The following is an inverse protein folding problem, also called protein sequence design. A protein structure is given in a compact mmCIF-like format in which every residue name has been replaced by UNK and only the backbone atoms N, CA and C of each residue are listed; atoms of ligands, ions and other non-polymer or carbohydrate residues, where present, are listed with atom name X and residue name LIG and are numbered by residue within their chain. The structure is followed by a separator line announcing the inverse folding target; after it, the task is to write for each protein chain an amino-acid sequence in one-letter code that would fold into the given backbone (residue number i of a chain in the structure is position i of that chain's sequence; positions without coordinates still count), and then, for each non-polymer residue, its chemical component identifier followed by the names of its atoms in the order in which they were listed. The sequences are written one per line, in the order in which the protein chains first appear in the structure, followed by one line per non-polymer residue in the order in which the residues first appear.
data_IF_126454213292
#
_entry.id   IF_126454213292
#
_cell.length_a   1.000
_cell.length_b   1.000
_cell.length_c   1.000
_cell.angle_alpha   90.00
_cell.angle_beta   90.00
_cell.angle_gamma   90.00
#
_symmetry.space_group_name_H-M   'P 1'
#
loop_
_entity.id
_entity.type
_entity.pdbx_description
1 polymer ?
#
# COMPACT_ATOMS: atom_id res chain seq x y z
N UNK A 1 8.57 14.34 32.03
CA UNK A 1 7.59 14.61 31.20
C UNK A 1 8.11 15.49 30.00
N UNK A 2 7.84 14.40 28.76
CA UNK A 2 8.05 14.59 27.81
C UNK A 2 6.89 15.01 27.08
N UNK A 3 6.62 16.51 26.51
CA UNK A 3 5.59 16.56 25.63
C UNK A 3 5.80 15.77 24.03
N UNK A 4 4.75 15.35 24.24
CA UNK A 4 4.54 14.40 22.84
C UNK A 4 4.14 16.02 22.44
N UNK A 5 4.74 16.63 20.95
CA UNK A 5 4.98 17.72 20.00
C UNK A 5 4.04 17.35 19.11
N UNK A 6 2.48 17.53 19.50
CA UNK A 6 1.19 17.16 18.84
C UNK A 6 1.39 17.38 17.33
N UNK A 7 1.59 17.41 16.11
CA UNK A 7 1.81 17.35 14.71
C UNK A 7 0.63 17.30 14.70
N UNK A 8 0.15 18.62 13.84
CA UNK A 8 -1.05 18.78 13.34
C UNK A 8 -0.85 18.42 11.84
N UNK A 9 -1.43 17.61 11.68
CA UNK A 9 -2.33 17.35 10.18
C UNK A 9 -3.48 18.24 9.32
N UNK A 10 -3.50 18.31 8.67
CA UNK A 10 -3.98 19.10 7.52
C UNK A 10 -4.55 18.21 6.30
N UNK A 11 -6.14 18.16 6.44
CA UNK A 11 -6.56 17.66 5.49
C UNK A 11 -7.00 18.68 4.09
N UNK A 12 -7.51 18.08 2.72
CA UNK A 12 -7.39 19.16 1.79
C UNK A 12 -8.30 18.10 0.93
N UNK A 13 -9.20 18.62 0.70
CA UNK A 13 -11.05 17.78 0.13
C UNK A 13 -10.86 18.32 -1.04
N UNK A 14 -11.27 17.89 -2.32
CA UNK A 14 -11.47 18.34 -3.09
C UNK A 14 -12.37 17.00 -4.06
N UNK A 15 -13.72 17.32 -4.77
CA UNK A 15 -14.81 16.75 -5.23
C UNK A 15 -14.41 17.26 -6.76
N UNK A 16 -14.17 15.81 -7.89
CA UNK A 16 -13.81 15.95 -8.86
C UNK A 16 -14.65 14.74 -10.38
N UNK A 17 -15.08 15.21 -11.13
CA UNK A 17 -15.42 13.92 -11.21
C UNK A 17 -14.73 12.88 -11.86
N UNK A 18 -15.07 11.48 -11.92
CA UNK A 18 -14.10 10.82 -12.07
C UNK A 18 -13.00 10.27 -13.23
N UNK A 19 -12.99 11.06 -14.32
CA UNK A 19 -12.14 11.24 -15.72
C UNK A 19 -11.27 11.62 -14.86
N UNK A 20 -11.23 12.49 -14.37
CA UNK A 20 -9.80 13.86 -14.05
C UNK A 20 -9.34 13.30 -12.92
N UNK A 21 -9.42 12.32 -12.08
CA UNK A 21 -9.02 11.76 -10.85
C UNK A 21 -7.12 11.24 -11.26
N UNK A 22 -6.83 10.96 -12.12
CA UNK A 22 -5.76 10.85 -12.39
C UNK A 22 -4.74 11.91 -12.31
N UNK A 23 -5.36 13.12 -12.73
CA UNK A 23 -4.66 14.24 -13.06
C UNK A 23 -4.51 15.00 -11.48
N UNK A 24 -5.58 15.05 -11.52
CA UNK A 24 -5.90 15.60 -9.68
C UNK A 24 -4.42 14.37 -8.52
N UNK A 25 -4.61 13.61 -8.40
CA UNK A 25 -4.00 12.85 -7.87
C UNK A 25 -2.31 13.03 -8.33
N UNK A 26 -1.90 13.18 -9.32
CA UNK A 26 -0.77 13.58 -9.66
C UNK A 26 -0.34 14.84 -9.90
N UNK A 27 -1.14 15.96 -9.71
CA UNK A 27 -0.92 17.25 -8.82
C UNK A 27 -0.67 16.88 -7.77
N UNK A 28 -1.38 16.95 -6.97
CA UNK A 28 -1.55 16.97 -5.10
C UNK A 28 -0.31 15.80 -4.93
N UNK A 29 0.00 14.32 -5.16
CA UNK A 29 1.15 13.57 -4.99
C UNK A 29 2.55 14.24 -4.71
N UNK A 30 2.92 15.16 -5.63
CA UNK A 30 3.87 15.96 -5.08
C UNK A 30 3.96 16.87 -3.92
N UNK A 31 3.22 17.54 -3.36
CA UNK A 31 2.70 18.07 -1.97
C UNK A 31 1.61 17.93 -0.61
N UNK A 32 1.32 17.02 -1.29
CA UNK A 32 0.72 15.75 0.20
C UNK A 32 1.57 14.50 0.88
N UNK A 33 1.76 13.96 1.70
CA UNK A 33 1.71 12.86 2.59
C UNK A 33 1.26 11.67 2.34
N UNK A 34 -0.45 12.08 1.84
CA UNK A 34 -0.99 10.81 1.81
C UNK A 34 -2.36 11.04 1.01
N UNK A 35 -2.69 10.20 0.13
CA UNK A 35 -3.88 10.20 -0.40
C UNK A 35 -5.13 9.31 -0.17
N UNK A 36 -6.32 9.66 -0.41
CA UNK A 36 -7.56 8.79 -0.15
C UNK A 36 -8.41 8.85 -1.05
N UNK A 37 -9.14 8.13 -1.63
CA UNK A 37 -9.76 8.21 -2.99
C UNK A 37 -11.35 7.84 -2.40
N UNK A 38 -12.01 8.52 -2.37
CA UNK A 38 -13.80 7.43 -2.65
C UNK A 38 -14.48 7.84 -3.61
N UNK A 39 -14.58 6.99 -4.59
CA UNK A 39 -15.43 6.85 -5.63
C UNK A 39 -17.10 6.62 -5.58
N UNK A 40 -17.73 7.66 -5.85
CA UNK A 40 -18.71 7.52 -6.41
C UNK A 40 -19.38 7.87 -7.56
N UNK A 41 -20.71 7.15 -8.15
CA UNK A 41 -20.84 6.81 -9.37
C UNK A 41 -20.09 7.77 -10.74
N UNK A 42 -20.36 9.17 -10.51
CA UNK A 42 -20.17 10.18 -11.60
C UNK A 42 -18.64 10.79 -10.89
N UNK A 43 -18.25 10.70 -9.41
CA UNK A 43 -17.76 11.56 -8.88
C UNK A 43 -16.99 10.85 -8.14
N UNK A 44 -15.60 11.46 -7.92
CA UNK A 44 -14.87 11.32 -6.47
C UNK A 44 -14.29 11.80 -5.58
N UNK A 45 -14.25 11.85 -4.33
CA UNK A 45 -13.72 12.52 -3.28
C UNK A 45 -12.59 12.00 -2.97
N UNK A 46 -11.82 13.41 -3.16
CA UNK A 46 -10.14 13.18 -2.88
C UNK A 46 -9.85 13.38 -1.78
N UNK A 47 -9.66 12.87 -0.83
CA UNK A 47 -8.93 13.16 1.02
C UNK A 47 -7.34 13.40 0.52
N UNK A 48 -6.72 14.36 0.49
CA UNK A 48 -4.97 14.86 0.77
C UNK A 48 -4.95 14.91 2.39
N UNK A 49 -3.61 14.33 2.94
CA UNK A 49 -3.10 14.95 4.24
C UNK A 49 -2.07 15.46 4.22
N UNK A 50 -1.33 16.10 4.89
CA UNK A 50 0.40 16.79 4.87
C UNK A 50 0.08 17.29 6.43
N UNK A 51 1.65 16.66 7.02
CA UNK A 51 1.87 17.51 8.51
C UNK A 51 2.54 18.80 8.43
N UNK A 52 2.79 19.42 7.41
CA UNK A 52 3.27 20.52 6.86
C UNK A 52 1.96 21.64 6.73
N UNK A 53 1.75 22.74 6.96
CA UNK A 53 0.71 23.93 6.73
C UNK A 53 1.21 23.56 4.83
N UNK A 54 -0.04 23.00 4.31
CA UNK A 54 -0.20 23.46 2.70
C UNK A 54 0.16 25.03 2.08
N UNK A 55 0.60 25.28 1.58
CA UNK A 55 1.08 26.44 0.81
C UNK A 55 -0.55 26.48 -0.11
N UNK A 56 -1.21 27.92 0.72
CA UNK A 56 -2.53 27.26 -0.43
C UNK A 56 -2.37 27.47 -1.83
N UNK A 57 -1.68 28.70 -2.48
CA UNK A 57 -1.54 29.25 -3.71
C UNK A 57 -0.67 28.09 -4.31
N UNK A 58 0.14 27.24 -3.39
CA UNK A 58 0.86 26.07 -4.50
C UNK A 58 -0.54 24.72 -4.78
N UNK A 59 -1.11 24.84 -4.05
CA UNK A 59 -2.18 23.53 -3.80
C UNK A 59 -3.11 24.07 -5.11
N UNK A 60 -3.61 25.32 -4.89
CA UNK A 60 -4.64 26.07 -5.88
C UNK A 60 -4.39 25.91 -7.23
N UNK A 61 -2.63 26.01 -7.29
CA UNK A 61 -2.52 25.85 -8.99
C UNK A 61 -1.79 24.90 -9.42
N UNK A 62 -1.85 23.86 -8.65
CA UNK A 62 -1.35 22.30 -8.65
C UNK A 62 -2.60 21.87 -9.28
N UNK A 63 -3.79 22.38 -8.66
CA UNK A 63 -5.63 21.71 -8.89
C UNK A 63 -5.85 22.68 -10.09
N UNK A 64 -5.79 23.94 -10.23
CA UNK A 64 -6.37 24.50 -11.72
C UNK A 64 -5.32 23.70 -13.00
N UNK A 65 -4.12 23.80 -12.79
CA UNK A 65 -3.24 23.45 -13.72
C UNK A 65 -3.91 21.68 -14.07
N UNK A 66 -4.27 20.80 -13.26
CA UNK A 66 -4.79 19.20 -13.02
C UNK A 66 -6.42 19.28 -13.99
N UNK A 67 -7.26 20.27 -13.32
CA UNK A 67 -8.57 20.71 -14.20
C UNK A 67 -8.20 20.94 -15.51
N UNK A 68 -7.46 22.02 -16.01
CA UNK A 68 -7.18 22.34 -17.17
C UNK A 68 -6.69 21.56 -18.31
N UNK A 69 -5.83 20.71 -17.52
CA UNK A 69 -5.23 19.26 -18.37
C UNK A 69 -6.42 18.01 -18.62
N UNK A 70 -7.24 17.79 -17.58
CA UNK A 70 -8.77 17.21 -17.54
C UNK A 70 -10.10 17.62 -18.64
N UNK A 71 -9.57 18.91 -18.62
CA UNK A 71 -10.64 20.04 -19.51
C UNK A 71 -11.58 19.69 -18.62
N UNK A 72 -11.70 20.05 -17.06
CA UNK A 72 -12.76 20.49 -16.33
C UNK A 72 -12.25 22.02 -15.57
N UNK A 73 -14.02 22.58 -15.44
CA UNK A 73 -13.95 23.16 -14.07
C UNK A 73 -13.08 23.10 -12.76
N UNK A 74 -11.91 24.39 -12.74
CA UNK A 74 -11.16 24.49 -11.30
C UNK A 74 -12.28 23.87 -10.34
N UNK A 75 -12.12 22.66 -9.48
CA UNK A 75 -13.11 22.47 -8.82
C UNK A 75 -12.86 23.05 -6.97
N UNK A 76 -13.13 23.27 -6.27
CA UNK A 76 -13.31 23.66 -5.15
C UNK A 76 -12.37 23.15 -4.09
N UNK A 77 -11.24 23.63 -3.28
CA UNK A 77 -10.24 22.97 -2.55
C UNK A 77 -10.50 23.63 -1.01
N UNK A 78 -10.94 22.39 -0.81
CA UNK A 78 -11.13 22.85 1.04
C UNK A 78 -10.35 22.07 1.75
N UNK A 79 -9.33 23.29 2.84
CA UNK A 79 -8.56 22.54 3.68
C UNK A 79 -8.48 22.93 4.78
N UNK A 80 -8.56 22.15 5.70
CA UNK A 80 -9.31 21.66 7.03
C UNK A 80 -7.87 21.38 7.84
N UNK A 81 -7.77 22.11 8.86
CA UNK A 81 -7.29 21.69 10.61
C UNK A 81 -7.70 20.80 10.83
N UNK A 82 -6.89 19.18 10.97
CA UNK A 82 -7.61 18.49 11.74
C UNK A 82 -6.90 18.38 13.49
N UNK A 83 -7.72 18.61 14.29
CA UNK A 83 -7.29 18.96 15.34
C UNK A 83 -6.36 18.26 16.11
N UNK A 84 -5.26 18.35 16.96
CA UNK A 84 -4.22 16.75 17.00
C UNK A 84 -4.76 15.76 17.85
N UNK A 85 -5.69 15.69 17.84
CA UNK A 85 -7.04 14.94 18.56
C UNK A 85 -6.93 13.46 17.30
N UNK A 86 -6.08 12.65 17.80
CA UNK A 86 -6.60 11.04 17.90
C UNK A 86 -7.89 10.59 16.75
N UNK A 87 -7.85 10.97 15.49
CA UNK A 87 -8.59 10.82 14.84
C UNK A 87 -8.65 9.74 14.16
N UNK A 88 -7.06 9.24 13.86
CA UNK A 88 -6.99 7.93 13.64
C UNK A 88 -7.03 6.97 14.56
N UNK A 89 -7.22 7.20 15.60
CA UNK A 89 -6.88 6.12 16.87
C UNK A 89 -8.61 6.45 16.65
N UNK A 90 -9.31 6.93 17.27
CA UNK A 90 -10.39 6.88 17.14
C UNK A 90 -11.40 6.23 16.29
N UNK A 91 -11.23 6.44 14.89
CA UNK A 91 -11.65 5.90 13.51
C UNK A 91 -11.44 4.24 13.81
N UNK A 92 -9.99 4.35 14.00
CA UNK A 92 -9.50 3.04 14.08
C UNK A 92 -10.40 2.16 15.72
N UNK A 93 -10.06 3.09 16.50
CA UNK A 93 -10.95 2.19 17.79
C UNK A 93 -12.20 1.60 17.15
N UNK A 94 -12.98 1.69 16.08
CA UNK A 94 -14.17 1.62 15.57
C UNK A 94 -14.16 0.65 14.49
N UNK A 95 -13.30 0.28 14.24
CA UNK A 95 -13.16 -0.96 13.05
C UNK A 95 -13.89 -1.86 13.47
N UNK A 96 -14.56 -2.30 12.94
CA UNK A 96 -14.68 -3.91 13.50
C UNK A 96 -13.72 -4.98 12.28
N UNK A 97 -13.56 -6.08 13.46
CA UNK A 97 -12.82 -7.11 12.62
C UNK A 97 -13.16 -7.27 11.07
N UNK A 98 -11.57 -7.57 9.79
CA UNK A 98 -12.60 -7.54 8.56
C UNK A 98 -11.87 -9.37 8.58
N UNK A 99 -12.40 -10.11 7.63
CA UNK A 99 -12.34 -11.43 7.46
C UNK A 99 -12.24 -11.79 5.33
N UNK A 100 -10.73 -11.31 5.18
CA UNK A 100 -10.35 -11.35 3.99
C UNK A 100 -9.88 -12.39 3.78
N UNK A 101 -10.40 -13.90 2.80
CA UNK A 101 -9.21 -15.43 2.90
C UNK A 101 -9.29 -15.77 3.89
N UNK A 102 -7.99 -15.86 4.33
CA UNK A 102 -7.55 -16.79 5.08
C UNK A 102 -7.18 -15.88 6.21
N UNK A 103 -7.20 -14.98 5.93
CA UNK A 103 -7.28 -13.48 7.27
C UNK A 103 -8.09 -13.19 8.20
N UNK A 104 -8.12 -12.69 9.18
CA UNK A 104 -8.98 -12.23 10.19
C UNK A 104 -7.78 -10.66 10.92
N UNK A 105 -8.32 -9.83 10.06
CA UNK A 105 -7.76 -8.20 10.74
C UNK A 105 -8.68 -7.64 11.59
N UNK A 106 -7.93 -7.55 12.89
CA UNK A 106 -8.61 -6.48 14.35
C UNK A 106 -7.46 -5.77 14.68
N UNK A 107 -8.27 -4.57 15.06
CA UNK A 107 -7.28 -3.95 16.43
C UNK A 107 -6.92 -4.15 17.71
N UNK A 108 -6.39 -3.60 18.26
CA UNK A 108 -6.03 -4.12 19.84
C UNK A 108 -7.19 -3.84 20.88
N UNK A 109 -8.31 -3.03 20.35
CA UNK A 109 -9.76 -3.17 20.93
C UNK A 109 -10.65 -4.29 21.15
N UNK A 110 -10.22 -5.30 20.03
CA UNK A 110 -10.97 -6.50 19.74
C UNK A 110 -10.46 -7.92 20.14
N UNK A 111 -10.72 -8.92 21.08
CA UNK A 111 -10.50 -9.59 21.94
C UNK A 111 -10.00 -10.66 20.54
N UNK A 112 -8.68 -11.59 20.87
CA UNK A 112 -8.34 -12.50 19.70
C UNK A 112 -9.40 -13.67 19.80
N UNK A 113 -9.97 -14.18 18.62
CA UNK A 113 -10.69 -15.12 18.18
C UNK A 113 -10.04 -16.08 18.44
N UNK A 114 -9.23 -16.56 18.27
CA UNK A 114 -8.26 -18.27 18.49
C UNK A 114 -9.06 -19.23 17.72
N UNK A 115 -9.65 -18.42 16.42
CA UNK A 115 -9.70 -19.38 15.31
C UNK A 115 -8.91 -20.33 14.53
N UNK A 116 -8.10 -21.55 14.65
CA UNK A 116 -7.27 -22.05 14.04
C UNK A 116 -7.56 -21.91 12.45
N UNK A 117 -8.64 -21.48 12.05
CA UNK A 117 -9.07 -21.58 10.20
C UNK A 117 -8.48 -20.86 9.75
N UNK A 118 -8.38 -19.12 10.37
CA UNK A 118 -7.81 -18.38 10.02
C UNK A 118 -6.66 -17.61 10.39
N UNK A 119 -6.12 -17.08 10.05
CA UNK A 119 -4.69 -16.05 10.63
C UNK A 119 -5.00 -14.79 10.73
N UNK A 120 -5.15 -14.84 12.13
CA UNK A 120 -5.06 -13.43 12.44
C UNK A 120 -3.83 -12.91 12.63
N UNK A 121 -4.36 -10.88 12.81
CA UNK A 121 -2.97 -10.09 12.38
C UNK A 121 -3.81 -9.18 12.99
N UNK A 122 -3.59 -8.61 14.42
CA UNK A 122 -3.55 -7.55 14.81
C UNK A 122 -3.07 -6.72 14.43
N UNK A 123 -4.03 -5.63 13.93
CA UNK A 123 -3.01 -4.37 13.63
C UNK A 123 -3.78 -2.83 14.25
N UNK A 124 -2.39 -2.29 14.60
CA UNK A 124 -2.43 -1.06 14.89
C UNK A 124 -2.11 -0.03 14.34
N UNK A 125 -2.17 0.57 13.44
CA UNK A 125 -1.94 1.51 12.30
C UNK A 125 -1.70 2.77 12.72
N UNK A 126 -2.34 3.35 13.56
CA UNK A 126 -2.07 5.08 13.63
C UNK A 126 -2.33 5.58 13.00
N UNK A 127 -1.31 6.45 12.04
CA UNK A 127 -1.65 7.32 11.06
C UNK A 127 -0.76 6.54 9.91
N UNK A 128 -0.71 5.21 9.85
CA UNK A 128 0.26 4.51 8.68
C UNK A 128 -1.14 4.00 8.62
N UNK A 129 -1.08 3.87 6.82
CA UNK A 129 -2.16 2.64 5.83
C UNK A 129 -1.70 1.56 6.24
N UNK A 130 -3.15 0.65 6.27
CA UNK A 130 -2.98 -0.50 6.13
C UNK A 130 -3.70 -1.38 6.61
N UNK A 131 -4.88 -0.66 7.72
CA UNK A 131 -5.61 -1.91 8.71
C UNK A 131 -7.19 -2.77 8.28
N UNK A 132 -6.11 -2.62 6.73
CA UNK A 132 -6.87 -3.55 6.03
C UNK A 132 -8.62 -3.72 5.25
N UNK A 133 -9.02 -2.17 6.21
CA UNK A 133 -10.41 -2.41 5.47
C UNK A 133 -10.63 -1.62 3.86
N UNK A 134 -9.24 -0.59 3.29
CA UNK A 134 -9.36 -0.81 2.28
C UNK A 134 -9.24 -1.36 1.05
N UNK A 135 -10.15 -1.94 0.00
CA UNK A 135 -9.96 -2.42 -1.18
C UNK A 135 -9.28 -2.84 -1.75
N UNK A 136 -7.78 -2.06 -1.50
CA UNK A 136 -6.32 -2.28 -2.27
C UNK A 136 -5.74 -3.84 -1.31
N UNK A 137 -5.96 -3.19 -0.01
CA UNK A 137 -5.15 -4.64 0.62
C UNK A 137 -6.23 -5.52 0.89
N UNK A 138 -7.09 -5.37 0.62
CA UNK A 138 -8.06 -6.98 0.40
C UNK A 138 -7.68 -7.23 -0.52
N UNK A 139 -7.49 -6.83 -1.80
CA UNK A 139 -7.25 -7.39 -3.17
C UNK A 139 -6.22 -8.26 -2.59
N UNK A 140 -5.00 -7.46 -1.91
CA UNK A 140 -3.53 -8.02 -2.01
C UNK A 140 -3.39 -9.62 -0.89
N UNK A 141 -4.28 -9.08 0.10
CA UNK A 141 -4.38 -10.35 0.84
C UNK A 141 -5.45 -11.68 0.34
N UNK A 142 -6.42 -11.37 -0.30
CA UNK A 142 -7.14 -12.35 -1.48
C UNK A 142 -6.22 -12.92 -2.27
N UNK A 143 -5.03 -12.33 -3.15
CA UNK A 143 -3.44 -12.23 -3.78
C UNK A 143 -3.04 -13.80 -3.22
N UNK A 144 -3.01 -13.19 -1.61
CA UNK A 144 -1.71 -14.28 -0.86
C UNK A 144 -2.90 -15.40 -0.19
N UNK A 145 -3.91 -15.08 -0.15
CA UNK A 145 -5.01 -16.75 0.00
C UNK A 145 -4.78 -17.32 -1.24
N UNK A 146 -4.73 -16.62 -2.78
CA UNK A 146 -4.74 -17.70 -3.72
C UNK A 146 -3.47 -18.35 -3.99
N UNK A 147 -2.16 -17.73 -3.45
CA UNK A 147 -1.09 -18.39 -3.64
C UNK A 147 -0.54 -19.44 -2.37
N UNK A 148 -1.55 -19.35 -1.52
CA UNK A 148 -1.42 -20.01 -0.72
C UNK A 148 -0.99 -21.75 -0.79
N UNK A 149 -1.80 -22.22 -1.00
CA UNK A 149 -2.07 -23.69 -1.78
C UNK A 149 -0.26 -23.69 -2.69
N UNK A 150 0.57 -22.77 -2.95
CA UNK A 150 1.61 -22.79 -3.89
C UNK A 150 2.75 -23.62 -2.51
N UNK A 151 4.30 -23.96 -3.19
CA UNK A 151 5.22 -23.58 -1.93
C UNK A 151 5.94 -22.28 -1.80
N UNK A 152 5.96 -22.23 -0.13
CA UNK A 152 5.84 -20.84 0.04
C UNK A 152 7.01 -20.00 -0.47
N UNK A 153 7.40 -18.96 -0.34
CA UNK A 153 8.19 -18.02 -0.87
C UNK A 153 9.51 -18.31 0.34
N UNK A 154 10.35 -18.75 -0.59
CA UNK A 154 11.51 -18.34 0.36
C UNK A 154 12.44 -16.90 1.02
N UNK A 155 12.07 -16.19 0.19
CA UNK A 155 13.03 -14.48 0.53
C UNK A 155 11.11 -13.71 0.25
N UNK A 156 11.02 -13.08 0.97
CA UNK A 156 9.50 -12.27 0.11
C UNK A 156 9.58 -10.52 1.01
N UNK A 157 9.44 -9.39 -0.08
CA UNK A 157 9.45 -8.24 0.27
C UNK A 157 8.05 -7.58 0.24
N UNK A 158 8.13 -6.57 0.92
CA UNK A 158 6.69 -6.00 1.45
C UNK A 158 7.19 -4.05 0.94
N UNK A 159 7.34 -3.56 -0.39
CA UNK A 159 7.16 -2.36 -0.49
C UNK A 159 5.97 -1.35 -0.24
N UNK A 160 6.34 -0.70 0.50
CA UNK A 160 5.98 0.34 1.00
C UNK A 160 4.94 -0.37 2.46
N UNK A 161 5.29 -0.97 3.27
CA UNK A 161 4.49 -1.91 4.12
C UNK A 161 3.59 -1.06 5.06
N UNK A 162 3.36 0.58 5.05
CA UNK A 162 2.87 0.77 5.88
C UNK A 162 2.43 0.41 7.12
N UNK A 163 1.59 -0.21 7.89
CA UNK A 163 1.19 -0.71 9.31
C UNK A 163 2.28 -2.20 9.26
N UNK A 164 2.58 -2.45 8.26
CA UNK A 164 2.68 -3.94 8.54
C UNK A 164 1.83 -5.41 7.93
N UNK A 165 0.62 -4.95 7.49
CA UNK A 165 -0.49 -5.86 7.66
C UNK A 165 -0.56 -7.31 6.47
N UNK A 166 0.90 -6.31 4.91
CA UNK A 166 0.84 -7.38 3.99
C UNK A 166 2.06 -8.40 4.29
N UNK A 167 3.16 -7.83 5.00
CA UNK A 167 4.19 -8.49 5.59
C UNK A 167 4.18 -9.72 6.43
N UNK A 168 3.30 -9.03 7.62
CA UNK A 168 2.69 -10.29 8.46
C UNK A 168 1.65 -11.43 7.74
N UNK A 169 1.23 -11.25 6.81
CA UNK A 169 0.48 -11.78 6.08
C UNK A 169 1.05 -12.73 5.41
N UNK A 170 2.32 -12.70 4.82
CA UNK A 170 3.26 -13.46 4.04
C UNK A 170 3.99 -14.46 5.38
N UNK A 171 4.49 -13.12 6.27
CA UNK A 171 5.27 -13.82 7.49
C UNK A 171 4.22 -15.24 8.65
N UNK A 172 3.19 -14.89 8.31
CA UNK A 172 2.12 -15.93 9.16
C UNK A 172 1.62 -17.06 8.06
N UNK A 173 1.64 -16.39 7.00
CA UNK A 173 0.90 -18.08 6.00
C UNK A 173 2.10 -18.96 5.69
N UNK A 174 3.39 -18.60 5.42
CA UNK A 174 4.41 -19.60 5.07
C UNK A 174 5.17 -19.73 6.13
N UNK A 175 5.09 -18.95 7.45
CA UNK A 175 6.69 -19.32 8.43
C UNK A 175 8.11 -18.77 7.75
N UNK A 176 7.87 -17.28 7.47
CA UNK A 176 9.06 -17.34 6.06
C UNK A 176 9.22 -16.14 6.79
N UNK A 177 10.80 -15.61 6.14
CA UNK A 177 11.44 -14.21 6.50
C UNK A 177 10.94 -13.60 5.75
N UNK A 178 10.53 -12.42 5.83
CA UNK A 178 9.83 -10.70 5.38
C UNK A 178 10.68 -9.33 5.03
N UNK A 179 10.91 -9.22 4.28
CA UNK A 179 11.07 -7.82 4.50
C UNK A 179 10.42 -7.04 4.46
N UNK A 180 10.15 -5.34 5.36
CA UNK A 180 9.21 -4.81 5.15
C UNK A 180 9.92 -3.39 5.11
N UNK A 181 9.85 -2.78 3.94
CA UNK A 181 10.22 -1.18 3.77
C UNK A 181 8.88 -0.25 3.53
N UNK A 182 9.31 0.82 4.19
CA UNK A 182 8.53 2.03 3.56
C UNK A 182 9.78 3.21 3.51
N UNK A 183 8.96 4.31 3.02
CA UNK A 183 10.07 5.46 2.88
C UNK A 183 9.84 6.64 4.18
N UNK A 184 8.68 6.16 4.82
CA UNK A 184 7.76 6.64 6.13
C UNK A 184 8.38 6.19 7.56
N UNK A 185 9.66 6.63 8.31
CA UNK A 185 9.66 6.33 9.71
C UNK A 185 8.85 5.77 10.18
N UNK A 186 7.70 6.71 10.87
CA UNK A 186 6.56 6.53 11.04
C UNK A 186 6.17 5.29 10.79
N UNK A 187 5.58 4.82 10.07
CA UNK A 187 5.21 3.34 8.99
C UNK A 187 5.89 2.19 9.54
N UNK A 188 7.41 2.36 9.65
CA UNK A 188 8.39 1.79 10.29
C UNK A 188 8.35 0.87 11.39
N UNK A 189 7.96 2.33 12.20
CA UNK A 189 8.13 2.15 13.42
C UNK A 189 6.70 1.44 14.06
N UNK A 190 5.45 1.87 13.39
CA UNK A 190 4.21 0.83 13.21
C UNK A 190 4.65 -0.45 13.03
N UNK A 191 5.08 -0.69 12.03
CA UNK A 191 5.12 -1.86 11.77
C UNK A 191 6.15 -2.58 12.82
N UNK A 192 7.31 -2.49 13.37
CA UNK A 192 7.93 -2.99 14.25
C UNK A 192 7.20 -3.00 15.32
N UNK A 193 6.07 -2.53 16.27
CA UNK A 193 5.55 -2.57 16.94
C UNK A 193 4.30 -3.58 16.75
N UNK A 194 3.75 -3.70 15.54
CA UNK A 194 2.88 -4.02 15.26
C UNK A 194 3.33 -5.81 15.13
N UNK A 195 5.00 -6.00 14.63
CA UNK A 195 5.70 -7.65 14.43
C UNK A 195 5.24 -8.09 16.06
N UNK A 196 5.71 -7.21 16.85
CA UNK A 196 6.10 -7.76 18.66
C UNK A 196 4.60 -8.13 18.61
N UNK A 197 3.59 -7.24 18.76
CA UNK A 197 2.36 -7.81 18.80
C UNK A 197 1.72 -8.96 18.56
N UNK A 198 2.03 -9.09 17.14
CA UNK A 198 1.25 -10.39 16.54
C UNK A 198 3.07 -11.64 16.50
N UNK A 199 3.74 -11.45 17.71
CA UNK A 199 4.41 -12.67 17.53
C UNK A 199 5.69 -12.98 16.18
N UNK A 200 5.86 -11.99 15.83
CA UNK A 200 6.99 -12.35 14.25
C UNK A 200 7.59 -11.78 14.21
N UNK A 201 8.20 -10.64 15.05
CA UNK A 201 9.23 -9.75 15.06
C UNK A 201 10.83 -10.56 14.78
N UNK A 202 10.68 -11.86 14.49
CA UNK A 202 11.94 -12.38 14.15
C UNK A 202 11.90 -12.59 12.36
N UNK A 203 10.57 -12.68 12.05
CA UNK A 203 10.23 -12.93 10.79
C UNK A 203 10.14 -11.94 10.03
N UNK A 204 10.21 -10.59 10.24
CA UNK A 204 9.72 -9.31 9.89
C UNK A 204 10.80 -8.91 9.64
N UNK A 205 11.72 -8.09 8.87
CA UNK A 205 12.91 -7.25 9.34
C UNK A 205 12.36 -5.93 7.83
N UNK A 206 12.20 -4.77 9.53
CA UNK A 206 11.77 -3.95 8.64
C UNK A 206 13.22 -2.86 8.73
N UNK A 207 13.04 -1.85 7.68
CA UNK A 207 13.91 -0.47 7.26
C UNK A 207 13.35 0.54 6.58
N UNK A 208 13.96 2.15 6.92
CA UNK A 208 13.43 3.06 6.23
C UNK A 208 14.13 3.26 4.60
N UNK A 209 13.77 2.63 3.58
CA UNK A 209 13.78 2.89 2.47
C UNK A 209 13.00 3.74 1.35
N UNK A 210 14.19 4.52 0.80
CA UNK A 210 12.91 5.14 -1.22
C UNK A 210 13.33 3.72 -1.87
N UNK A 211 12.44 3.21 -2.15
CA UNK A 211 12.65 2.44 -3.10
C UNK A 211 13.47 1.06 -2.86
N UNK A 212 13.61 0.38 -3.20
CA UNK A 212 14.71 -0.78 -3.47
C UNK A 212 15.93 -0.64 -3.30
N UNK A 213 16.59 0.51 -3.00
CA UNK A 213 18.06 0.49 -2.61
C UNK A 213 18.57 0.78 -1.42
N UNK A 214 18.76 -0.23 -0.68
CA UNK A 214 19.07 -0.72 0.50
C UNK A 214 20.21 -1.65 0.96
N UNK A 215 21.39 -1.90 1.33
CA UNK A 215 21.79 -2.97 1.73
C UNK A 215 20.77 -3.93 2.15
N UNK A 216 20.20 -4.05 2.93
CA UNK A 216 19.11 -4.76 3.31
C UNK A 216 18.56 -5.84 2.46
N UNK A 217 17.67 -4.80 1.32
CA UNK A 217 16.92 -5.29 0.14
C UNK A 217 17.68 -5.95 -0.52
N UNK A 218 18.74 -5.40 -1.25
CA UNK A 218 19.89 -6.16 -1.51
C UNK A 218 20.53 -7.95 -1.69
N UNK A 219 20.65 -7.40 -0.34
CA UNK A 219 21.61 -8.88 0.48
C UNK A 219 20.71 -10.14 0.88
N UNK A 220 19.20 -9.80 1.02
CA UNK A 220 18.20 -10.42 1.01
C UNK A 220 17.59 -11.08 -0.44
N UNK A 221 17.61 -10.64 -1.49
CA UNK A 221 17.84 -10.56 -2.61
C UNK A 221 17.80 -11.87 -3.84
N UNK A 222 17.22 -12.10 -4.68
CA UNK A 222 16.30 -11.95 -5.28
C UNK A 222 15.05 -12.11 -4.55
N UNK A 223 13.89 -11.45 -4.38
CA UNK A 223 13.16 -12.10 -3.74
C UNK A 223 12.19 -13.13 -5.00
N UNK A 224 11.31 -13.84 -4.20
CA UNK A 224 10.46 -14.87 -4.54
C UNK A 224 8.87 -14.74 -4.66
N UNK A 225 8.88 -13.69 -3.99
CA UNK A 225 7.22 -12.82 -3.65
C UNK A 225 7.79 -11.53 -3.38
N UNK A 226 7.26 -10.37 -4.16
CA UNK A 226 7.24 -8.72 -3.73
C UNK A 226 5.59 -8.56 -3.50
N UNK A 227 5.10 -7.85 -2.88
CA UNK A 227 4.03 -7.55 -3.02
C UNK A 227 4.74 -5.51 -2.65
N UNK A 228 3.25 -4.87 -3.45
CA UNK A 228 3.38 -3.25 -3.38
C UNK A 228 1.97 -2.77 -3.66
N UNK A 229 1.42 -2.38 -2.24
CA UNK A 229 0.44 -1.74 -2.74
C UNK A 229 0.22 -0.36 -2.21
N UNK A 230 1.14 0.10 -3.20
CA UNK A 230 1.61 1.67 -3.65
C UNK A 230 0.96 2.38 -4.70
N UNK A 231 0.83 3.79 -4.46
CA UNK A 231 0.03 4.40 -5.89
C UNK A 231 0.52 4.01 -7.00
N UNK A 232 -0.19 4.41 -8.27
CA UNK A 232 0.25 4.19 -9.69
C UNK A 232 1.69 4.47 -10.32
N UNK A 233 1.93 5.97 -10.23
CA UNK A 233 2.96 6.60 -10.86
C UNK A 233 4.36 5.76 -9.85
N UNK A 234 4.22 5.55 -8.28
CA UNK A 234 5.74 4.88 -7.90
C UNK A 234 5.85 3.74 -8.68
N UNK A 235 4.49 3.13 -8.88
CA UNK A 235 4.85 1.55 -9.28
C UNK A 235 5.04 1.55 -10.78
N UNK A 236 4.68 2.40 -11.64
CA UNK A 236 5.64 2.76 -12.63
C UNK A 236 7.14 3.19 -12.98
N UNK A 237 6.91 4.23 -11.58
CA UNK A 237 8.94 4.18 -11.77
C UNK A 237 9.78 3.12 -10.90
N UNK A 238 9.23 2.11 -10.22
CA UNK A 238 10.22 1.63 -9.36
C UNK A 238 9.91 0.34 -10.31
N UNK A 239 9.15 0.05 -11.49
CA UNK A 239 9.20 -0.93 -12.05
C UNK A 239 10.19 -1.45 -12.64
N UNK A 240 11.18 -1.39 -13.18
CA UNK A 240 12.41 -1.82 -13.60
C UNK A 240 13.70 -2.43 -11.88
N UNK A 241 13.16 -1.79 -11.37
CA UNK A 241 13.74 -2.31 -9.90
C UNK A 241 13.15 -2.77 -9.37
N UNK A 242 11.97 -3.49 -9.27
CA UNK A 242 10.85 -4.26 -8.65
C UNK A 242 11.45 -5.89 -9.43
N UNK A 243 11.42 -5.32 -10.80
CA UNK A 243 11.46 -6.55 -11.76
C UNK A 243 13.17 -7.17 -11.66
N UNK A 244 13.87 -6.32 -11.66
CA UNK A 244 15.65 -6.78 -11.27
C UNK A 244 15.85 -7.31 -10.14
N UNK A 245 15.12 -7.24 -8.47
CA UNK A 245 15.03 -7.97 -7.36
C UNK A 245 13.94 -9.17 -7.48
N UNK A 246 13.20 -9.13 -8.07
CA UNK A 246 12.35 -10.79 -8.36
C UNK A 246 13.51 -11.92 -9.05
N UNK A 247 13.68 -12.91 -8.35
CA UNK A 247 13.88 -14.59 -8.70
C UNK A 247 13.27 -14.68 -10.07
N UNK A 248 13.85 -15.44 -10.98
CA UNK A 248 13.42 -16.23 -11.53
C UNK A 248 12.27 -16.65 -11.02
N UNK A 249 11.23 -17.57 -11.98
CA UNK A 249 9.79 -18.05 -11.66
C UNK A 249 9.05 -16.91 -10.20
N UNK A 250 10.13 -16.23 -9.67
CA UNK A 250 9.09 -15.43 -8.80
C UNK A 250 7.85 -14.56 -9.04
N UNK A 251 6.85 -13.88 -8.22
CA UNK A 251 5.67 -13.67 -8.17
C UNK A 251 5.76 -12.06 -7.56
N UNK A 252 5.07 -11.48 -8.34
CA UNK A 252 5.05 -10.23 -7.97
C UNK A 252 3.63 -9.68 -7.84
N UNK A 253 3.30 -8.86 -6.64
CA UNK A 253 1.33 -8.61 -6.54
C UNK A 253 1.52 -7.33 -6.09
N UNK A 254 0.67 -6.68 -7.20
CA UNK A 254 0.53 -4.61 -7.46
C UNK A 254 -0.67 -4.44 -6.81
N UNK A 255 -1.04 -3.74 -6.10
CA UNK A 255 -2.20 -2.67 -5.80
C UNK A 255 -1.98 -1.77 -5.65
N UNK A 256 -3.05 -0.80 -5.41
CA UNK A 256 -2.89 0.83 -5.06
C UNK A 256 -3.55 1.61 -6.62
N UNK A 257 -3.86 0.94 -7.23
CA UNK A 257 -4.30 1.04 -8.61
C UNK A 257 -5.97 1.23 -8.93
N UNK A 258 -6.20 2.15 -9.63
CA UNK A 258 -7.31 1.90 -10.02
C UNK A 258 -7.40 1.31 -10.84
N UNK A 259 -8.69 0.76 -11.76
CA UNK A 259 -9.47 -0.38 -12.57
C UNK A 259 -8.73 0.20 -14.22
N UNK A 260 -9.07 1.74 -14.39
CA UNK A 260 -8.18 2.62 -15.20
C UNK A 260 -6.97 2.14 -16.22
N UNK A 261 -5.72 2.07 -14.48
CA UNK A 261 -4.51 2.09 -14.52
C UNK A 261 -4.02 0.61 -14.76
N UNK A 262 -4.80 -0.05 -14.66
CA UNK A 262 -4.46 -1.73 -14.93
C UNK A 262 -3.24 -2.11 -16.04
N UNK A 263 -4.12 -1.36 -17.39
CA UNK A 263 -3.59 -1.63 -18.30
C UNK A 263 -2.34 -0.83 -18.77
N UNK A 264 -1.87 0.02 -18.38
CA UNK A 264 -0.39 0.64 -18.32
C UNK A 264 0.06 0.25 -17.64
N UNK A 265 -0.44 -0.14 -16.56
CA UNK A 265 0.82 -0.74 -15.66
C UNK A 265 1.72 -2.28 -16.12
N UNK A 266 0.12 -2.89 -16.54
CA UNK A 266 1.06 -4.36 -16.95
C UNK A 266 1.42 -4.31 -18.33
N UNK A 267 1.42 -3.32 -19.27
CA UNK A 267 2.13 -2.92 -20.63
C UNK A 267 3.63 -2.64 -19.55
N UNK A 268 3.39 -1.87 -18.67
CA UNK A 268 5.18 -1.48 -18.60
C UNK A 268 5.84 -2.53 -17.18
N UNK A 269 5.35 -3.56 -17.15
CA UNK A 269 5.82 -4.52 -16.32
C UNK A 269 5.99 -6.37 -17.37
N UNK A 270 5.42 -5.67 -18.42
CA UNK A 270 5.80 -6.47 -19.59
C UNK A 270 6.74 -6.86 -20.12
N UNK A 271 6.83 -4.97 -20.19
CA UNK A 271 8.61 -4.66 -21.16
C UNK A 271 9.77 -5.08 -20.00
N UNK A 272 9.35 -5.17 -18.84
CA UNK A 272 10.64 -5.48 -17.97
C UNK A 272 10.77 -6.92 -17.39
N UNK A 273 9.91 -8.04 -18.60
CA UNK A 273 9.86 -9.28 -18.46
C UNK A 273 8.97 -10.26 -17.73
N UNK A 274 8.08 -9.13 -17.15
CA UNK A 274 7.05 -9.54 -16.23
C UNK A 274 5.73 -10.03 -16.75
N UNK A 275 5.06 -11.43 -16.83
CA UNK A 275 3.76 -11.13 -16.87
C UNK A 275 2.69 -11.20 -16.35
N UNK A 276 1.23 -11.23 -16.82
CA UNK A 276 0.39 -10.97 -16.02
C UNK A 276 -0.25 -12.38 -15.98
N UNK A 277 -0.08 -12.84 -14.68
CA UNK A 277 -1.22 -14.19 -13.97
C UNK A 277 -2.59 -14.32 -13.68
N UNK A 278 -2.89 -13.20 -12.88
CA UNK A 278 -4.46 -13.05 -12.76
C UNK A 278 -4.43 -11.61 -12.28
N UNK A 279 -5.73 -11.33 -12.36
CA UNK A 279 -6.01 -9.83 -11.93
C UNK A 279 -7.64 -9.92 -11.91
N UNK A 280 -7.44 -8.90 -10.53
CA UNK A 280 -8.92 -8.92 -9.74
C UNK A 280 -9.73 -7.46 -9.50
N UNK A 281 -10.45 -6.81 -9.44
CA UNK A 281 -11.03 -5.87 -9.16
C UNK A 281 -11.92 -6.05 -7.50
N UNK A 282 -11.69 -4.73 -6.84
CA UNK A 282 -12.92 -4.52 -5.54
C UNK A 282 -13.02 -3.17 -5.59
N UNK A 283 -14.04 -2.61 -5.64
CA UNK A 283 -14.60 -1.53 -5.50
C UNK A 283 -13.94 -0.57 -6.39
N UNK A 284 -13.79 -0.63 -7.88
CA UNK A 284 -12.45 0.11 -8.42
C UNK A 284 -11.23 0.20 -8.65
N UNK A 285 -11.01 -0.68 -7.47
CA UNK A 285 -9.30 -0.68 -7.32
C UNK A 285 -8.76 -1.96 -8.13
N UNK A 286 -7.70 -2.15 -8.72
CA UNK A 286 -7.27 -3.24 -8.93
C UNK A 286 -6.12 -3.92 -8.66
N UNK A 287 -6.04 -5.32 -8.44
CA UNK A 287 -5.12 -5.94 -8.22
C UNK A 287 -4.16 -6.70 -9.29
N UNK A 288 -3.19 -6.84 -8.92
CA UNK A 288 -2.54 -7.56 -10.25
C UNK A 288 -0.99 -8.96 -9.65
N UNK A 289 -1.65 -9.97 -10.07
CA UNK A 289 -0.60 -10.95 -9.83
C UNK A 289 0.65 -11.18 -11.50
N UNK A 290 1.44 -10.90 -10.85
CA UNK A 290 2.37 -11.03 -12.37
C UNK A 290 3.84 -12.13 -11.64
N UNK A 291 4.44 -12.46 -13.12
CA UNK A 291 4.90 -13.48 -12.81
C UNK A 291 6.64 -13.57 -13.53
N UNK A 292 7.27 -13.63 -13.24
CA UNK A 292 9.09 -13.13 -13.67
C UNK A 292 9.10 -14.59 -14.39
N UNK A 293 8.98 -14.72 -15.70
CA UNK A 293 9.41 -16.51 -16.24
C UNK A 293 10.74 -17.15 -15.30
N UNK A 294 10.57 -18.63 -14.88
CA UNK A 294 12.11 -19.03 -15.06
C UNK A 294 13.34 -18.96 -16.06
N UNK A 295 13.93 -18.91 -15.53
CA UNK A 295 15.51 -19.23 -16.76
C UNK A 295 15.39 -20.50 -17.44
N UNK A 296 14.59 -20.80 -18.21
CA UNK A 296 15.02 -22.06 -19.12
C UNK A 296 16.39 -22.61 -18.53
N UNK A 297 16.90 -23.43 -17.61
CA UNK A 297 18.47 -24.41 -17.36
C UNK A 297 18.08 -25.09 -18.89
N UNK A 298 18.57 -24.52 -20.30
CA UNK A 298 19.04 -25.49 -20.68
C UNK A 298 20.22 -26.03 -20.10
N UNK A 299 19.92 -27.63 -20.07
CA UNK A 299 20.68 -28.06 -19.71
C UNK A 299 21.93 -28.82 -20.92
N UNK A 300 23.05 -28.88 -20.98
CA UNK A 300 24.02 -28.62 -22.30
C UNK A 300 24.32 -30.33 -21.99
#
# INVERSE_FOLDING_TARGET
MMTIDSVTTWQILIDVPIHSLDFMQNALEPVVNALSVKINTKDCLIRAYTQKRPEHEKILSAVARAAAEANIQTPYVEIIVLPPTDWVTQSIRHLNPVKIGRFLIRGSHIKRFGNPSVIELEINAGNAFGTGHHATTQGCLLALTKLAYRRGPLNSLDLGCGAGTLAFAIAKLWKTRTVAIDIDENAIQATKENAVTNGIQRLVCCEVCDGLNSPVVRTRGPYDLLVANILFRPLIKLARSITDNLSGGGTVILSGILDQQASALVTTYRNHGVTLHDRFSINGWTTLIMKKPSKIQHTV
#
